data_IF_706198818016
#
_entry.id   IF_706198818016
#
_cell.length_a   1.000
_cell.length_b   1.000
_cell.length_c   1.000
_cell.angle_alpha   90.00
_cell.angle_beta   90.00
_cell.angle_gamma   90.00
#
_symmetry.space_group_name_H-M   'P 1'
#
loop_
_entity.id
_entity.type
_entity.pdbx_description
1 polymer ?
#
# COMPACT_ATOMS: atom_id res chain seq x y z
N UNK A 1 4.48 -11.79 3.34
CA UNK A 1 3.42 -11.32 3.06
C UNK A 1 1.98 -12.49 3.31
N UNK A 2 2.67 -13.75 3.98
CA UNK A 2 1.55 -14.86 4.22
C UNK A 2 0.47 -14.53 5.18
N UNK A 3 1.23 -13.65 6.12
CA UNK A 3 1.44 -13.77 7.54
C UNK A 3 0.06 -13.14 8.09
N UNK A 4 -0.53 -12.05 7.29
CA UNK A 4 -2.05 -11.53 7.52
C UNK A 4 -3.35 -12.13 6.76
N UNK A 5 -2.97 -13.12 6.25
CA UNK A 5 -4.55 -13.70 5.74
C UNK A 5 -5.50 -14.20 6.30
N UNK A 6 -5.61 -14.14 7.70
CA UNK A 6 -6.79 -14.70 8.80
C UNK A 6 -7.28 -13.67 9.30
N UNK A 7 -6.87 -12.84 9.01
CA UNK A 7 -7.07 -11.04 10.00
C UNK A 7 -8.44 -10.59 8.68
N UNK A 8 -9.60 -9.92 9.12
CA UNK A 8 -10.35 -9.29 8.61
C UNK A 8 -9.78 -7.50 8.07
N UNK A 9 -8.51 -7.51 7.60
CA UNK A 9 -7.83 -6.73 7.63
C UNK A 9 -8.42 -6.04 5.99
N UNK A 10 -8.54 -4.67 5.80
CA UNK A 10 -8.32 -4.39 4.17
C UNK A 10 -7.57 -3.70 3.62
N UNK A 11 -6.58 -3.73 3.05
CA UNK A 11 -5.40 -3.50 2.74
C UNK A 11 -5.63 -2.71 1.46
N UNK A 12 -4.61 -1.77 1.72
CA UNK A 12 -4.72 -1.04 0.48
C UNK A 12 -3.50 -1.20 -0.64
N UNK A 13 -3.54 -1.11 -1.71
CA UNK A 13 -2.52 -1.33 -3.22
C UNK A 13 -1.99 -0.43 -3.64
N UNK A 14 -0.61 0.28 -4.10
CA UNK A 14 -0.35 1.25 -5.00
C UNK A 14 0.61 0.35 -5.74
N UNK A 15 0.50 0.05 -7.17
CA UNK A 15 1.38 0.04 -8.01
C UNK A 15 2.31 1.20 -8.41
N UNK A 16 4.17 0.53 -8.54
CA UNK A 16 4.54 1.80 -8.94
C UNK A 16 5.93 0.90 -9.69
N UNK A 17 6.23 1.67 -10.45
CA UNK A 17 7.49 1.36 -11.36
C UNK A 17 9.08 1.58 -10.85
N UNK A 18 8.88 1.64 -9.34
CA UNK A 18 10.08 2.43 -8.72
C UNK A 18 10.42 3.49 -8.67
N UNK A 19 11.82 4.26 -8.62
CA UNK A 19 12.01 5.51 -8.95
C UNK A 19 10.97 6.15 -7.64
N UNK A 20 10.86 5.95 -5.94
CA UNK A 20 9.88 6.52 -4.81
C UNK A 20 10.30 7.80 -5.21
N UNK A 21 9.04 8.76 -4.87
CA UNK A 21 9.35 10.40 -4.86
C UNK A 21 7.95 10.42 -4.01
N UNK A 22 7.86 11.95 -3.50
CA UNK A 22 6.61 12.45 -2.58
C UNK A 22 5.11 12.21 -3.48
N UNK A 23 5.20 11.90 -4.77
CA UNK A 23 3.93 11.73 -5.74
C UNK A 23 3.84 10.26 -4.86
N UNK A 24 4.72 8.93 -5.19
CA UNK A 24 4.09 8.22 -4.34
C UNK A 24 3.70 8.09 -2.89
N UNK A 25 4.12 8.98 -1.95
CA UNK A 25 3.98 8.83 -0.77
C UNK A 25 2.55 9.75 -0.43
N UNK A 26 1.92 10.36 -1.75
CA UNK A 26 0.83 10.69 -1.38
C UNK A 26 -0.34 9.84 -2.07
N UNK A 27 0.45 9.01 -2.96
CA UNK A 27 -0.83 7.79 -3.28
C UNK A 27 -1.09 7.00 -2.00
N UNK A 28 0.21 6.89 -1.21
CA UNK A 28 0.38 5.58 0.15
C UNK A 28 -0.37 6.94 1.46
N UNK A 29 -0.45 7.82 1.33
CA UNK A 29 -1.09 8.26 2.43
C UNK A 29 -2.76 8.31 1.92
N UNK A 30 -3.23 8.67 0.44
CA UNK A 30 -4.66 8.24 0.66
C UNK A 30 -5.01 6.30 0.53
N UNK A 31 -4.20 6.23 0.08
CA UNK A 31 -4.44 4.60 0.59
C UNK A 31 -4.92 4.19 1.66
N UNK A 32 -3.67 4.89 2.97
CA UNK A 32 -4.11 4.61 4.52
C UNK A 32 -5.26 5.08 4.85
N UNK A 33 -5.84 6.10 4.42
CA UNK A 33 -7.02 6.86 5.16
C UNK A 33 -8.13 5.74 4.80
N UNK A 34 -8.49 4.46 3.81
CA UNK A 34 -9.47 3.57 4.01
C UNK A 34 -8.73 2.04 4.34
N UNK A 35 -7.60 2.07 4.82
CA UNK A 35 -6.92 0.45 4.21
C UNK A 35 -6.25 0.44 6.16
N UNK A 36 -6.26 -0.77 6.41
CA UNK A 36 -5.14 -1.04 7.91
C UNK A 36 -3.77 -1.26 7.31
N UNK A 37 -3.62 -0.98 6.33
CA UNK A 37 -2.04 -1.51 5.68
C UNK A 37 -1.64 -1.02 4.54
N UNK A 38 -1.01 -0.75 3.81
CA UNK A 38 -0.83 -0.50 2.32
C UNK A 38 0.20 -1.30 1.60
N UNK A 39 0.26 -2.40 0.97
CA UNK A 39 1.23 -2.63 -0.05
C UNK A 39 1.91 -2.14 -1.12
N UNK A 40 2.65 -1.54 -1.73
CA UNK A 40 3.71 -1.45 -2.81
C UNK A 40 4.09 -1.95 -3.03
N UNK A 41 3.91 -2.74 -4.84
CA UNK A 41 4.59 -3.23 -5.59
C UNK A 41 5.55 -2.34 -6.30
N UNK A 42 6.87 -2.77 -6.45
CA UNK A 42 8.01 -1.76 -7.48
C UNK A 42 7.69 -3.31 -8.41
N UNK A 43 8.00 -2.66 -9.60
CA UNK A 43 8.82 -3.73 -10.60
C UNK A 43 10.37 -3.85 -11.22
#
# INVERSE_FOLDING_TARGET
>A
MRQQRNKNLRLGFVPTMGALHDGHLSLVDIAQKTSDGVIISIL
#
